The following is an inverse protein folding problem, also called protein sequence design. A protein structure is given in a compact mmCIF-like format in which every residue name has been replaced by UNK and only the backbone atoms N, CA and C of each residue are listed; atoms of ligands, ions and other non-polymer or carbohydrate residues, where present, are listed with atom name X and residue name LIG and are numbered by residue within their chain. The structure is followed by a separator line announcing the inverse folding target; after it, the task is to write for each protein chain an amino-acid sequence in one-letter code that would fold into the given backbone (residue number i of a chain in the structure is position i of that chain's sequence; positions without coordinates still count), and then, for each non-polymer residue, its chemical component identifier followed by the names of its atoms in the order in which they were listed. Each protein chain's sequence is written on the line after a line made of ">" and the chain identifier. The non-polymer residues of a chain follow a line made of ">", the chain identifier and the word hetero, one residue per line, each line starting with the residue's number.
data_IF_988695518632
#
_entry.id   IF_988695518632
#
_cell.length_a   1.000
_cell.length_b   1.000
_cell.length_c   1.000
_cell.angle_alpha   90.00
_cell.angle_beta   90.00
_cell.angle_gamma   90.00
#
_symmetry.space_group_name_H-M   'P 1'
#
loop_
_entity.id
_entity.type
_entity.pdbx_description
1 polymer ?
#
# COMPACT_ATOMS: atom_id res chain seq x y z
N UNK A 1 15.96 20.19 -20.53
CA UNK A 1 15.04 18.82 -19.72
C UNK A 1 16.13 18.71 -18.48
N UNK A 2 15.31 19.55 -17.28
CA UNK A 2 15.63 19.01 -15.64
C UNK A 2 15.25 17.86 -14.96
N UNK A 3 16.03 16.63 -14.83
CA UNK A 3 15.86 15.59 -14.14
C UNK A 3 14.89 16.03 -13.37
N UNK A 4 14.15 15.78 -12.48
CA UNK A 4 13.23 16.33 -11.05
C UNK A 4 14.39 15.54 -10.18
N UNK A 5 14.84 16.34 -9.45
CA UNK A 5 15.92 16.02 -8.54
C UNK A 5 14.75 15.66 -7.31
N UNK A 6 14.58 14.03 -7.52
CA UNK A 6 13.94 13.22 -5.79
C UNK A 6 14.76 13.50 -4.92
N UNK A 7 14.24 14.32 -3.63
CA UNK A 7 14.82 14.82 -2.54
C UNK A 7 15.77 12.99 -2.07
N UNK A 8 16.78 13.17 -2.20
CA UNK A 8 17.74 11.84 -1.73
C UNK A 8 17.27 11.61 -0.47
N UNK A 9 15.99 11.70 0.48
CA UNK A 9 15.57 11.23 1.68
C UNK A 9 16.05 9.66 1.29
N UNK A 10 17.53 9.43 1.66
CA UNK A 10 18.41 8.65 1.97
C UNK A 10 17.79 7.50 2.74
N UNK A 11 16.60 6.64 2.32
CA UNK A 11 16.07 5.63 3.31
C UNK A 11 16.96 4.40 3.63
N UNK A 12 18.05 5.07 4.43
CA UNK A 12 18.69 3.82 5.43
C UNK A 12 18.43 3.23 5.94
N UNK A 13 17.09 2.09 5.15
CA UNK A 13 16.72 0.53 5.85
C UNK A 13 17.49 0.25 5.78
N UNK A 14 18.57 0.23 7.31
CA UNK A 14 19.20 -0.49 7.95
C UNK A 14 18.32 -1.46 8.53
N UNK A 15 17.49 -2.26 7.41
CA UNK A 15 16.89 -3.43 7.69
C UNK A 15 17.86 -4.88 8.16
N UNK A 16 18.10 -4.62 9.07
CA UNK A 16 19.23 -5.56 10.02
C UNK A 16 18.06 -6.44 10.72
N UNK A 17 17.83 -7.51 9.74
CA UNK A 17 16.44 -8.68 9.99
C UNK A 17 16.37 -8.98 11.45
N UNK A 18 15.41 -9.20 12.22
CA UNK A 18 15.09 -10.07 13.03
C UNK A 18 14.89 -11.65 11.95
N UNK A 19 15.56 -12.44 12.57
CA UNK A 19 16.39 -14.29 12.11
C UNK A 19 14.16 -14.43 11.60
N UNK A 20 13.91 -14.46 10.61
CA UNK A 20 12.58 -14.94 10.56
C UNK A 20 12.86 -16.62 10.61
N UNK A 21 12.85 -16.82 11.78
CA UNK A 21 12.98 -18.18 12.46
C UNK A 21 10.64 -19.36 12.40
N UNK A 22 10.90 -19.38 11.72
CA UNK A 22 9.46 -20.28 11.04
C UNK A 22 9.28 -20.74 10.25
N UNK A 23 8.88 -22.47 10.72
CA UNK A 23 9.43 -23.36 9.80
C UNK A 23 8.45 -23.77 8.83
N UNK A 24 8.61 -23.45 7.69
CA UNK A 24 8.22 -24.03 6.32
C UNK A 24 8.03 -23.08 5.37
N UNK A 25 9.61 -23.51 4.88
CA UNK A 25 9.89 -22.36 3.71
C UNK A 25 11.38 -21.64 3.92
N UNK A 26 12.27 -21.80 4.68
CA UNK A 26 13.28 -20.92 5.29
C UNK A 26 14.04 -20.87 4.04
N UNK A 27 14.83 -22.06 3.18
CA UNK A 27 15.55 -21.62 2.18
C UNK A 27 15.60 -20.45 1.21
N UNK A 28 13.84 -20.55 0.56
CA UNK A 28 13.35 -20.04 -0.75
C UNK A 28 13.52 -18.26 0.09
N UNK A 29 12.87 -17.79 1.75
CA UNK A 29 12.60 -17.04 2.31
C UNK A 29 14.58 -15.99 2.70
N UNK A 30 15.17 -17.50 3.35
CA UNK A 30 16.72 -16.80 3.28
C UNK A 30 17.49 -16.49 1.96
N UNK A 31 17.52 -17.28 0.97
CA UNK A 31 18.10 -16.64 -0.58
C UNK A 31 17.22 -15.54 -1.14
N UNK A 32 15.95 -15.24 -0.72
CA UNK A 32 15.14 -14.46 -1.03
C UNK A 32 15.64 -12.65 -0.26
N UNK A 33 16.21 -13.18 1.28
CA UNK A 33 16.84 -11.65 2.28
C UNK A 33 18.18 -11.78 1.55
N UNK A 34 18.74 -12.86 1.45
CA UNK A 34 20.14 -12.72 0.59
C UNK A 34 20.57 -11.87 -0.40
N UNK A 35 19.15 -12.07 -1.44
CA UNK A 35 19.59 -11.74 -3.40
C UNK A 35 18.98 -10.01 -3.18
N UNK A 36 18.10 -9.66 -2.10
CA UNK A 36 17.42 -8.26 -1.60
C UNK A 36 18.29 -7.68 -0.74
N UNK A 37 19.75 -8.37 -0.22
CA UNK A 37 20.54 -7.15 0.67
C UNK A 37 21.89 -7.55 -0.39
N UNK A 38 22.35 -8.40 -1.50
CA UNK A 38 23.06 -7.54 -2.61
C UNK A 38 23.39 -6.64 -3.26
N UNK A 39 24.15 -7.14 -3.93
CA UNK A 39 24.39 -5.85 -5.05
C UNK A 39 22.99 -5.56 -5.72
N UNK A 40 22.91 -4.70 -6.88
CA UNK A 40 21.90 -4.15 -7.42
C UNK A 40 21.26 -4.72 -8.56
N UNK A 41 22.72 -6.24 -9.24
CA UNK A 41 22.13 -7.32 -10.18
C UNK A 41 21.18 -7.97 -9.60
N UNK A 42 21.56 -8.58 -8.08
CA UNK A 42 21.22 -9.56 -7.01
C UNK A 42 20.08 -8.80 -6.19
N UNK A 43 19.56 -7.42 -6.30
CA UNK A 43 18.19 -6.73 -6.02
C UNK A 43 17.09 -7.03 -7.31
N UNK A 44 17.51 -7.02 -8.34
CA UNK A 44 17.36 -6.66 -9.59
C UNK A 44 16.32 -8.28 -9.60
N UNK A 45 17.14 -8.92 -9.80
CA UNK A 45 16.77 -10.49 -10.07
C UNK A 45 15.59 -10.64 -9.39
N UNK A 46 15.96 -10.31 -7.50
CA UNK A 46 14.89 -10.67 -6.60
C UNK A 46 13.53 -10.22 -6.49
N UNK A 47 13.23 -8.64 -7.16
CA UNK A 47 12.17 -8.21 -7.20
C UNK A 47 12.00 -8.71 -8.94
N UNK A 48 12.48 -9.36 -9.59
CA UNK A 48 12.04 -9.70 -10.75
C UNK A 48 11.27 -11.33 -10.22
N UNK A 49 11.97 -11.66 -9.49
CA UNK A 49 11.33 -13.45 -9.02
C UNK A 49 10.26 -13.37 -8.57
N UNK A 50 10.22 -12.35 -7.47
CA UNK A 50 8.66 -11.68 -6.75
C UNK A 50 7.50 -11.37 -7.67
N UNK A 51 7.87 -10.62 -8.83
CA UNK A 51 7.22 -10.04 -9.30
C UNK A 51 6.67 -11.04 -10.67
N UNK A 52 7.22 -11.88 -10.92
CA UNK A 52 6.91 -13.08 -11.54
C UNK A 52 5.92 -14.42 -11.66
N UNK A 53 6.11 -14.38 -9.96
CA UNK A 53 4.87 -15.69 -9.07
C UNK A 53 4.93 -14.45 -8.04
N UNK A 54 3.72 -13.46 -8.10
CA UNK A 54 3.23 -13.09 -6.99
C UNK A 54 2.19 -14.13 -6.03
N UNK A 55 1.49 -15.26 -6.49
CA UNK A 55 0.64 -15.73 -5.92
C UNK A 55 0.81 -16.52 -4.52
N UNK A 56 1.94 -16.86 -4.76
CA UNK A 56 2.38 -17.96 -3.37
C UNK A 56 3.31 -16.81 -2.27
N UNK A 57 3.27 -15.55 -2.99
CA UNK A 57 4.19 -14.63 -1.85
C UNK A 57 3.60 -14.18 -0.81
N UNK A 58 3.97 -14.29 0.13
CA UNK A 58 4.06 -13.00 1.46
C UNK A 58 3.64 -11.60 1.61
N UNK A 59 2.77 -11.41 2.04
CA UNK A 59 2.93 -9.67 2.08
C UNK A 59 3.91 -9.16 2.65
N UNK A 60 5.21 -9.63 3.15
CA UNK A 60 6.50 -9.29 3.62
C UNK A 60 7.57 -9.48 2.96
N UNK A 61 7.54 -10.52 1.63
CA UNK A 61 8.20 -10.68 0.75
C UNK A 61 8.22 -9.46 -0.18
N UNK A 62 6.73 -9.36 -0.67
CA UNK A 62 6.22 -8.14 -1.22
C UNK A 62 7.05 -6.75 -0.95
N UNK A 63 6.49 -6.57 0.46
CA UNK A 63 7.08 -5.31 0.72
C UNK A 63 8.52 -5.02 0.70
N UNK A 64 9.00 -5.89 1.03
CA UNK A 64 10.92 -6.23 0.75
C UNK A 64 10.83 -5.74 -0.38
N UNK A 65 10.70 -6.78 -1.57
CA UNK A 65 10.84 -6.37 -2.92
C UNK A 65 10.70 -4.92 -3.45
N UNK A 66 9.61 -4.51 -2.78
CA UNK A 66 8.56 -2.77 -3.09
C UNK A 66 9.70 -1.98 -2.84
N UNK A 67 10.63 -2.37 -1.83
CA UNK A 67 11.53 -1.41 -0.66
C UNK A 67 12.71 -1.57 -2.02
N UNK A 68 13.08 -2.48 -2.45
CA UNK A 68 14.21 -2.83 -3.14
C UNK A 68 14.00 -2.16 -4.96
N UNK A 69 13.09 -2.37 -4.87
CA UNK A 69 12.36 -1.53 -6.10
C UNK A 69 12.26 -0.30 -6.44
N UNK A 70 12.13 0.44 -5.76
CA UNK A 70 12.60 1.94 -4.73
C UNK A 70 13.69 2.06 -5.03
N UNK A 71 14.43 1.43 -4.77
CA UNK A 71 16.06 1.60 -4.62
C UNK A 71 16.60 1.21 -5.68
N UNK A 72 16.55 0.75 -6.88
CA UNK A 72 16.41 0.12 -8.41
C UNK A 72 16.32 1.29 -8.88
N UNK A 73 15.01 2.50 -8.54
CA UNK A 73 13.93 3.61 -9.29
C UNK A 73 13.64 2.77 -10.08
N UNK A 74 13.06 1.58 -10.01
CA UNK A 74 11.84 0.74 -10.77
C UNK A 74 10.51 1.26 -10.07
N UNK A 75 10.12 2.28 -10.44
CA UNK A 75 8.67 3.05 -9.38
C UNK A 75 7.88 2.23 -9.50
N UNK A 76 7.33 1.58 -10.49
CA UNK A 76 6.34 1.13 -10.88
C UNK A 76 5.95 -0.23 -10.71
N UNK A 77 7.35 -1.17 -10.33
CA UNK A 77 6.90 -2.28 -9.87
C UNK A 77 6.62 -2.02 -8.48
N UNK A 78 7.90 -1.00 -7.85
CA UNK A 78 7.50 -0.61 -6.89
C UNK A 78 6.43 -0.41 -6.11
N UNK A 79 5.23 0.19 -6.74
CA UNK A 79 3.70 0.33 -6.64
C UNK A 79 2.91 -0.72 -6.58
N UNK A 80 3.53 -2.04 -7.39
CA UNK A 80 2.59 -2.80 -7.63
C UNK A 80 3.01 -4.43 -6.41
N UNK A 81 4.30 -4.17 -6.34
CA UNK A 81 4.74 -4.75 -5.10
C UNK A 81 4.31 -4.48 -3.60
N UNK A 82 3.81 -2.95 -3.72
CA UNK A 82 3.62 -2.26 -2.35
C UNK A 82 1.99 -2.24 -2.21
N UNK A 83 1.14 -2.01 -3.32
CA UNK A 83 -0.74 -2.48 -3.16
C UNK A 83 -0.45 -3.65 -3.50
N UNK A 84 -0.26 -4.42 -3.73
CA UNK A 84 -0.38 -5.87 -3.79
C UNK A 84 0.16 -6.78 -2.44
N UNK A 85 1.26 -6.32 -1.75
CA UNK A 85 1.90 -6.65 -0.33
C UNK A 85 0.56 -5.75 0.77
N UNK A 86 0.46 -4.92 0.50
CA UNK A 86 -1.05 -4.62 1.29
C UNK A 86 -1.91 -5.62 1.56
N UNK A 87 -2.35 -5.84 0.19
CA UNK A 87 -4.03 -6.39 -0.10
C UNK A 87 -3.60 -7.76 0.42
N UNK A 88 -2.20 -8.34 0.13
CA UNK A 88 -1.99 -9.91 0.74
C UNK A 88 -1.79 -9.75 2.20
N UNK A 89 -1.34 -8.68 3.13
CA UNK A 89 -1.31 -7.87 4.66
C UNK A 89 -2.69 -8.30 4.86
N UNK A 90 -3.58 -7.73 4.69
CA UNK A 90 -4.96 -7.41 4.86
C UNK A 90 -5.70 -8.55 4.77
N UNK A 91 -5.53 -9.61 3.71
CA UNK A 91 -6.08 -10.81 3.72
C UNK A 91 -5.18 -11.48 4.87
N UNK A 92 -4.27 -11.79 4.71
CA UNK A 92 -3.81 -12.85 5.56
C UNK A 92 -3.50 -12.27 7.47
N UNK A 93 -3.84 -11.03 7.21
CA UNK A 93 -4.77 -11.13 9.12
C UNK A 93 -6.39 -11.03 8.94
N UNK A 94 -6.79 -11.11 8.47
CA UNK A 94 -8.34 -11.47 7.99
C UNK A 94 -8.40 -12.88 8.11
N UNK A 95 -8.08 -13.51 7.09
CA UNK A 95 -8.32 -15.03 6.73
C UNK A 95 -7.23 -15.99 7.91
N UNK A 96 -6.06 -15.49 8.14
CA UNK A 96 -5.40 -16.41 9.17
C UNK A 96 -5.34 -15.75 10.28
N UNK A 97 -6.19 -16.24 11.81
CA UNK A 97 -5.71 -15.79 12.80
C UNK A 97 -4.21 -16.03 13.85
N UNK A 98 -4.02 -15.02 14.21
CA UNK A 98 -2.00 -14.94 14.97
C UNK A 98 -2.55 -15.17 16.07
N UNK A 99 -1.27 -15.37 17.10
CA UNK A 99 -1.97 -15.78 18.18
C UNK A 99 -1.52 -14.59 18.87
N UNK A 100 -2.52 -13.39 18.62
CA UNK A 100 -2.65 -11.77 19.17
C UNK A 100 -1.66 -10.67 19.29
N UNK A 101 -1.52 -9.96 19.25
CA UNK A 101 -1.21 -8.59 18.80
C UNK A 101 0.14 -8.65 19.94
N UNK A 102 1.55 -9.15 19.52
CA UNK A 102 2.55 -9.14 20.12
C UNK A 102 3.15 -7.46 19.45
N UNK A 103 3.71 -6.50 19.84
CA UNK A 103 5.01 -5.44 19.22
C UNK A 103 5.94 -5.97 18.65
N UNK A 104 6.27 -7.50 18.81
CA UNK A 104 6.96 -8.15 18.09
C UNK A 104 7.13 -9.32 16.75
N UNK A 105 5.48 -8.95 16.44
CA UNK A 105 4.70 -10.03 15.30
C UNK A 105 4.98 -9.47 13.98
N UNK A 106 4.93 -10.72 13.46
CA UNK A 106 5.20 -9.85 11.37
C UNK A 106 3.93 -9.56 11.29
N UNK A 107 3.00 -9.33 12.18
CA UNK A 107 1.57 -8.04 11.97
C UNK A 107 1.81 -6.44 12.26
N UNK A 108 2.76 -6.30 12.87
CA UNK A 108 3.55 -5.16 13.95
C UNK A 108 4.66 -4.68 12.52
N UNK A 109 5.74 -5.77 12.07
CA UNK A 109 6.29 -5.46 11.35
C UNK A 109 5.98 -5.01 9.60
N UNK A 110 4.70 -5.97 9.20
CA UNK A 110 4.11 -5.41 7.97
C UNK A 110 3.40 -3.78 8.12
N UNK A 111 2.97 -3.59 9.31
CA UNK A 111 1.95 -2.07 9.42
C UNK A 111 3.76 -1.45 9.14
N UNK A 112 4.58 -1.28 9.83
CA UNK A 112 5.81 -0.49 9.92
C UNK A 112 6.61 -0.51 8.62
N UNK A 113 6.53 -1.29 8.03
CA UNK A 113 7.01 -1.10 6.45
C UNK A 113 6.19 -0.62 5.86
N UNK A 114 4.77 -1.04 5.53
CA UNK A 114 4.04 -0.49 5.04
C UNK A 114 3.82 0.72 5.22
N UNK A 115 3.65 1.63 6.14
CA UNK A 115 4.02 2.57 6.12
C UNK A 115 5.01 3.51 6.23
N UNK A 116 6.24 2.96 6.12
CA UNK A 116 7.22 3.35 6.09
C UNK A 116 8.07 3.91 4.09
N UNK A 117 7.24 2.43 4.02
CA UNK A 117 7.25 2.69 2.11
C UNK A 117 6.19 3.56 1.62
N UNK A 118 5.02 3.79 2.06
CA UNK A 118 4.06 4.59 1.66
C UNK A 118 4.05 5.77 1.77
N UNK A 119 5.19 6.46 2.26
CA UNK A 119 5.94 7.66 2.60
C UNK A 119 6.34 8.05 0.92
N UNK A 120 7.53 6.97 0.51
CA UNK A 120 7.87 6.93 -0.80
C UNK A 120 7.34 6.35 -2.16
N UNK A 121 6.31 5.72 -2.42
CA UNK A 121 6.34 5.05 -2.85
C UNK A 121 4.71 5.90 -3.42
N UNK A 122 3.57 6.44 -2.45
CA UNK A 122 2.56 6.69 -2.19
C UNK A 122 3.04 8.35 -3.41
N UNK A 123 3.60 9.11 -3.09
CA UNK A 123 4.19 10.77 -3.92
C UNK A 123 4.54 10.01 -5.32
N UNK A 124 4.74 9.27 -5.01
CA UNK A 124 5.99 8.64 -6.77
C UNK A 124 4.93 8.04 -7.45
N UNK A 125 3.78 7.26 -6.65
CA UNK A 125 2.88 6.66 -8.41
C UNK A 125 1.18 7.34 -7.87
N UNK A 126 1.33 8.06 -7.25
CA UNK A 126 -0.11 8.64 -7.20
C UNK A 126 -0.20 10.10 -7.55
N UNK A 127 0.88 10.77 -7.48
CA UNK A 127 1.34 12.38 -8.14
C UNK A 127 1.51 11.57 -9.51
N UNK A 128 1.48 10.74 -10.43
CA UNK A 128 1.69 10.45 -11.66
C UNK A 128 0.55 9.69 -11.93
N UNK A 129 -0.17 10.48 -12.87
CA UNK A 129 -1.49 9.56 -13.53
C UNK A 129 -1.81 7.98 -14.42
N UNK A 130 -0.20 8.20 -15.49
CA UNK A 130 -0.11 7.66 -16.09
C UNK A 130 0.93 5.85 -14.90
N UNK A 131 1.59 6.58 -14.02
CA UNK A 131 2.28 5.27 -13.64
C UNK A 131 1.20 4.55 -12.39
N UNK A 132 0.18 5.42 -12.18
CA UNK A 132 -0.76 5.30 -11.41
C UNK A 132 -1.58 4.16 -12.13
N UNK A 133 -1.78 4.42 -13.37
CA UNK A 133 -2.98 3.35 -14.42
C UNK A 133 -1.68 2.15 -14.75
N UNK A 134 -0.73 2.50 -14.70
CA UNK A 134 0.14 0.72 -14.93
C UNK A 134 0.09 0.43 -13.78
N UNK A 135 0.61 0.83 -12.90
CA UNK A 135 0.28 0.06 -10.95
C UNK A 135 -1.56 -0.75 -10.94
N UNK A 136 -2.29 -0.12 -11.52
CA UNK A 136 -3.54 -0.52 -11.19
C UNK A 136 -3.61 -1.41 -12.18
N UNK A 137 -3.53 -1.22 -13.34
CA UNK A 137 -3.56 -2.51 -14.55
C UNK A 137 -3.18 -3.24 -14.43
N UNK A 138 -1.93 -3.66 -13.56
CA UNK A 138 -1.10 -4.17 -12.96
C UNK A 138 -1.88 -5.41 -11.88
N UNK A 139 -2.23 -4.46 -11.27
CA UNK A 139 -3.12 -5.25 -9.87
C UNK A 139 -4.47 -5.86 -10.34
N UNK A 140 -5.06 -5.45 -11.70
CA UNK A 140 -6.33 -5.86 -11.83
C UNK A 140 -6.41 -7.78 -11.98
N UNK A 141 -5.72 -8.26 -12.56
CA UNK A 141 -4.87 -9.70 -12.37
C UNK A 141 -4.21 -10.29 -11.46
N UNK A 142 -3.98 -9.19 -10.31
CA UNK A 142 -3.25 -9.63 -9.00
C UNK A 142 -4.13 -10.47 -8.11
N UNK A 143 -3.60 -12.08 -8.06
CA UNK A 143 -4.27 -12.90 -6.81
C UNK A 143 -4.56 -12.72 -5.50
N UNK A 144 -5.34 -11.79 -5.03
CA UNK A 144 -5.53 -11.43 -3.45
C UNK A 144 -6.03 -12.58 -2.85
N UNK A 145 -6.49 -13.92 -2.93
CA UNK A 145 -6.25 -15.20 -2.61
C UNK A 145 -5.37 -16.01 -2.47
N UNK A 146 -4.36 -16.30 -1.78
CA UNK A 146 -3.16 -17.06 -2.09
C UNK A 146 -3.59 -18.38 -2.69
N UNK A 147 -2.39 -19.18 -3.24
CA UNK A 147 -2.84 -20.41 -3.83
C UNK A 147 -2.93 -21.58 -2.45
N UNK A 148 -3.80 -22.86 -2.52
CA UNK A 148 -3.51 -23.67 -1.31
C UNK A 148 -2.19 -24.30 -0.88
N UNK A 149 -1.92 -24.57 0.23
CA UNK A 149 -1.06 -24.72 1.04
C UNK A 149 -0.08 -23.91 1.56
N UNK A 150 -0.16 -22.52 1.15
CA UNK A 150 0.30 -21.00 1.79
C UNK A 150 0.01 -21.13 2.88
N UNK A 151 1.59 -20.33 3.50
CA UNK A 151 1.53 -20.34 4.71
C UNK A 151 1.71 -18.94 4.85
N UNK A 152 1.48 -18.01 5.50
CA UNK A 152 1.81 -16.69 6.12
C UNK A 152 2.82 -16.58 6.63
N UNK A 153 3.79 -15.21 6.79
CA UNK A 153 4.94 -15.33 7.43
C UNK A 153 5.13 -15.43 9.07
N UNK A 154 3.69 -15.88 9.63
CA UNK A 154 3.24 -16.00 10.74
C UNK A 154 2.99 -17.63 11.69
N UNK A 155 3.35 -17.64 12.71
CA UNK A 155 2.50 -18.82 12.95
C UNK A 155 1.13 -18.49 12.87
N UNK A 156 0.08 -19.95 12.49
CA UNK A 156 -1.07 -20.03 12.03
C UNK A 156 -1.88 -20.46 13.15
N UNK A 157 -2.85 -20.02 13.82
CA UNK A 157 -4.07 -20.90 14.99
C UNK A 157 -5.10 -21.83 14.14
N UNK A 158 -5.87 -20.53 13.18
CA UNK A 158 -6.46 -21.12 12.71
C UNK A 158 -6.63 -20.77 10.94
N UNK A 159 -7.37 -21.29 10.02
CA UNK A 159 -7.89 -20.81 8.47
C UNK A 159 -9.24 -20.46 8.63
N UNK A 160 -9.40 -19.26 8.16
CA UNK A 160 -10.87 -19.31 7.88
C UNK A 160 -11.63 -20.57 7.00
N UNK A 161 -12.92 -20.83 6.61
CA UNK A 161 -13.71 -21.71 5.56
C UNK A 161 -13.30 -21.12 4.33
N UNK A 162 -12.71 -21.93 3.30
CA UNK A 162 -12.94 -21.12 1.79
C UNK A 162 -13.84 -19.73 1.49
N UNK A 163 -15.17 -20.05 1.46
CA UNK A 163 -16.51 -19.47 1.54
C UNK A 163 -16.00 -17.66 1.96
N UNK A 164 -15.31 -18.28 3.20
CA UNK A 164 -15.24 -16.49 3.71
C UNK A 164 -14.39 -16.25 3.64
N UNK A 165 -12.91 -16.60 2.75
CA UNK A 165 -11.85 -16.37 1.99
C UNK A 165 -12.03 -15.64 1.15
N UNK A 166 -13.32 -16.34 0.29
CA UNK A 166 -13.30 -15.35 -0.98
C UNK A 166 -13.93 -13.99 -0.90
N UNK A 167 -15.19 -14.09 0.00
CA UNK A 167 -15.54 -13.03 0.71
C UNK A 167 -14.57 -11.96 0.97
N UNK A 168 -13.56 -12.03 1.44
CA UNK A 168 -12.43 -11.46 2.39
C UNK A 168 -11.37 -10.56 0.90
N UNK A 169 -11.38 -11.76 -0.08
CA UNK A 169 -10.59 -11.19 -1.14
C UNK A 169 -11.16 -10.37 -2.26
N UNK A 170 -12.96 -10.72 -1.94
CA UNK A 170 -13.45 -9.45 -2.87
C UNK A 170 -13.57 -7.87 -1.63
N UNK A 171 -13.81 -8.50 -0.87
CA UNK A 171 -13.86 -7.15 0.07
C UNK A 171 -12.57 -6.41 0.22
N UNK A 172 -11.04 -6.92 -0.07
CA UNK A 172 -9.68 -6.35 -0.13
C UNK A 172 -9.89 -5.54 -1.63
N UNK A 173 -10.21 -6.09 -2.49
CA UNK A 173 -10.53 -6.00 -4.12
C UNK A 173 -10.77 -4.27 -4.09
N UNK A 174 -12.08 -4.17 -3.53
CA UNK A 174 -13.10 -3.16 -3.78
C UNK A 174 -12.59 -2.47 -2.75
N UNK A 175 -12.16 -2.43 -1.81
CA UNK A 175 -12.00 -1.31 -0.61
C UNK A 175 -10.42 -1.12 -0.88
N UNK A 176 -9.12 -1.43 -1.17
CA UNK A 176 -8.40 -1.09 -2.02
C UNK A 176 -7.84 -0.93 -3.19
N UNK A 177 -8.25 -1.74 -4.28
CA UNK A 177 -8.07 -1.33 -5.61
C UNK A 177 -9.10 -0.31 -6.07
N UNK A 178 -10.34 -0.56 -5.86
CA UNK A 178 -11.77 -0.04 -5.74
C UNK A 178 -11.00 1.62 -5.82
N UNK A 179 -10.34 2.31 -4.39
CA UNK A 179 -9.99 3.46 -4.20
C UNK A 179 -8.80 3.82 -5.13
N UNK A 180 -7.95 2.85 -5.57
CA UNK A 180 -6.70 3.35 -6.37
C UNK A 180 -7.36 3.48 -7.71
N UNK A 181 -8.46 3.34 -8.24
CA UNK A 181 -9.15 3.28 -9.16
C UNK A 181 -9.64 4.80 -9.35
N UNK A 182 -10.66 4.88 -8.63
CA UNK A 182 -11.65 5.94 -8.17
C UNK A 182 -10.53 7.09 -7.73
N UNK A 183 -9.42 7.09 -7.11
CA UNK A 183 -8.17 8.18 -7.58
C UNK A 183 -7.51 8.60 -8.68
N UNK A 184 -7.46 7.21 -9.74
CA UNK A 184 -6.88 7.79 -11.29
C UNK A 184 -7.59 8.42 -11.79
N UNK A 185 -9.18 8.02 -11.59
CA UNK A 185 -10.34 8.94 -12.36
C UNK A 185 -10.12 10.54 -11.40
N UNK A 186 -10.17 10.66 -10.25
CA UNK A 186 -10.20 11.82 -9.34
C UNK A 186 -8.70 12.75 -10.07
N UNK A 187 -7.58 12.05 -10.23
CA UNK A 187 -6.44 13.01 -10.47
C UNK A 187 -5.94 13.06 -11.39
N UNK A 188 -7.04 12.81 -12.53
CA UNK A 188 -7.22 13.32 -14.17
C UNK A 188 -8.32 14.72 -14.52
N UNK A 189 -8.60 14.58 -12.91
CA UNK A 189 -9.49 16.21 -13.09
C UNK A 189 -9.16 17.37 -12.66
N UNK A 190 -8.93 18.23 -13.47
CA UNK A 190 -7.89 19.48 -13.01
C UNK A 190 -8.65 20.52 -11.89
N UNK A 191 -10.05 19.97 -11.90
CA UNK A 191 -10.97 20.96 -10.46
C UNK A 191 -10.23 20.32 -8.97
N UNK A 192 -10.55 18.43 -9.27
CA UNK A 192 -9.79 18.05 -8.08
C UNK A 192 -8.44 18.31 -7.88
N UNK A 193 -7.47 18.17 -8.75
CA UNK A 193 -6.49 18.74 -8.93
C UNK A 193 -5.90 19.16 -8.17
N UNK A 194 -5.90 20.74 -8.90
CA UNK A 194 -5.83 21.89 -8.16
C UNK A 194 -6.53 22.27 -6.57
N UNK A 195 -7.92 21.58 -6.15
CA UNK A 195 -8.34 21.86 -4.70
C UNK A 195 -7.12 20.95 -3.82
N UNK A 196 -6.60 19.66 -4.72
CA UNK A 196 -6.01 18.90 -3.61
C UNK A 196 -4.56 19.69 -3.16
N UNK A 197 -4.14 20.29 -4.37
CA UNK A 197 -2.68 21.33 -4.25
C UNK A 197 -3.05 22.42 -3.11
N UNK A 198 -4.13 23.29 -3.19
CA UNK A 198 -4.57 24.06 -2.12
C UNK A 198 -4.63 23.40 -0.72
N UNK A 199 -5.09 22.27 -0.73
CA UNK A 199 -5.18 21.44 0.74
C UNK A 199 -3.69 21.46 1.13
N UNK A 200 -2.90 20.41 0.29
CA UNK A 200 -1.65 20.28 0.65
C UNK A 200 -0.76 21.57 0.82
N UNK A 201 -1.02 22.73 0.12
CA UNK A 201 -0.06 23.95 0.47
C UNK A 201 -0.89 24.32 2.01
N UNK A 202 -1.85 23.70 2.00
CA UNK A 202 -2.29 24.68 3.48
C UNK A 202 -1.93 23.71 4.36
N UNK A 203 -1.72 22.23 4.20
CA UNK A 203 -0.77 21.60 5.53
C UNK A 203 0.72 21.56 5.44
N UNK A 204 1.33 22.45 4.74
CA UNK A 204 2.70 22.76 4.80
C UNK A 204 3.01 24.26 5.40
N UNK A 205 1.55 25.33 5.73
CA UNK A 205 1.95 26.23 6.22
C UNK A 205 2.31 26.22 8.00
N UNK A 206 2.60 26.69 8.21
CA UNK A 206 3.25 27.01 9.73
C UNK A 206 1.69 27.23 10.67
N UNK A 207 1.87 26.61 12.14
CA UNK A 207 0.37 27.15 12.82
C UNK A 207 0.22 28.61 12.90
N UNK A 208 0.89 29.49 12.82
CA UNK A 208 0.76 31.06 13.11
C UNK A 208 -0.24 31.36 11.71
N UNK A 209 0.10 30.70 10.65
CA UNK A 209 -0.25 30.96 9.11
C UNK A 209 -1.81 30.50 8.98
N UNK A 210 -1.58 28.83 9.59
CA UNK A 210 -3.12 28.43 9.37
C UNK A 210 -4.32 28.80 10.39
N UNK A 211 -3.92 29.29 11.21
CA UNK A 211 -4.88 30.45 12.18
C UNK A 211 -5.45 31.57 11.43
N UNK A 212 -4.96 31.98 10.13
CA UNK A 212 -5.18 32.77 9.75
C UNK A 212 -7.10 32.90 8.84
N UNK A 213 -7.49 33.62 9.05
CA UNK A 213 -8.96 33.49 8.29
C UNK A 213 -9.09 32.77 6.65
N UNK A 214 -8.44 33.81 6.14
CA UNK A 214 -7.96 33.72 4.98
C UNK A 214 -7.46 32.52 4.58
N UNK A 215 -6.79 31.60 5.29
CA UNK A 215 -6.16 30.34 5.09
C UNK A 215 -7.32 29.13 5.26
N UNK A 216 -7.92 29.51 6.28
CA UNK A 216 -8.96 28.47 6.60
C UNK A 216 -9.84 28.33 5.31
N UNK A 217 -10.61 30.15 5.08
CA UNK A 217 -11.29 29.87 3.99
C UNK A 217 -10.93 29.86 2.52
N UNK A 218 -9.74 29.60 2.23
CA UNK A 218 -8.75 28.76 1.20
C UNK A 218 -9.12 27.48 1.39
N UNK A 219 -8.87 26.92 2.23
CA UNK A 219 -9.14 25.07 2.72
C UNK A 219 -10.42 24.63 2.71
N UNK A 220 -11.54 25.27 2.90
CA UNK A 220 -13.47 25.32 3.33
C UNK A 220 -13.30 25.21 1.40
N UNK A 221 -12.51 26.61 1.21
CA UNK A 221 -13.27 26.57 -0.14
C UNK A 221 -12.57 24.76 -1.69
N UNK A 222 -11.18 24.64 -1.22
CA UNK A 222 -10.46 23.50 -1.51
C UNK A 222 -11.42 22.40 -1.52
N UNK A 223 -11.69 21.92 -0.35
CA UNK A 223 -12.98 20.97 0.12
C UNK A 223 -14.16 20.94 -0.57
N UNK A 224 -14.82 22.10 -0.53
CA UNK A 224 -15.79 22.09 -1.41
C UNK A 224 -15.34 21.79 -2.95
N UNK A 225 -14.90 22.30 -3.64
CA UNK A 225 -14.22 21.75 -4.75
C UNK A 225 -14.05 20.66 -4.75
N UNK A 226 -13.28 19.55 -3.50
CA UNK A 226 -13.45 18.10 -3.59
C UNK A 226 -14.30 17.72 -3.86
N UNK A 227 -15.31 17.91 -3.14
CA UNK A 227 -16.62 17.28 -2.63
C UNK A 227 -17.33 17.15 -4.04
N UNK A 228 -18.01 18.49 -4.56
CA UNK A 228 -18.39 18.68 -5.92
C UNK A 228 -17.85 17.57 -7.32
N UNK A 229 -16.25 17.93 -7.12
CA UNK A 229 -15.43 17.18 -7.92
C UNK A 229 -15.89 15.32 -7.84
N UNK A 230 -15.74 15.11 -6.43
CA UNK A 230 -16.07 13.38 -6.15
C UNK A 230 -17.14 13.21 -6.79
N UNK A 231 -18.54 13.97 -6.36
CA UNK A 231 -20.15 13.95 -6.36
C UNK A 231 -19.99 13.90 -8.26
N UNK A 232 -19.55 14.55 -8.75
CA UNK A 232 -19.14 14.64 -10.39
C UNK A 232 -19.07 13.26 -11.28
N UNK A 233 -18.02 13.30 -10.61
CA UNK A 233 -16.69 12.38 -10.87
C UNK A 233 -17.43 10.92 -10.19
N UNK A 234 -18.44 10.70 -9.50
CA UNK A 234 -18.81 9.40 -8.75
C UNK A 234 -17.58 8.48 -8.32
N UNK A 235 -17.05 8.86 -7.66
CA UNK A 235 -16.05 8.80 -6.88
C UNK A 235 -15.70 9.01 -5.09
N UNK A 236 -15.48 7.98 -4.50
CA UNK A 236 -15.77 8.61 -2.81
C UNK A 236 -13.79 8.25 -2.67
N UNK A 237 -13.26 9.65 -2.11
CA UNK A 237 -11.53 9.38 -1.81
C UNK A 237 -11.61 10.64 -0.27
N UNK A 238 -11.99 11.55 -0.65
CA UNK A 238 -12.07 12.47 0.39
C UNK A 238 -13.05 12.57 1.11
N UNK A 239 -14.22 12.82 0.56
CA UNK A 239 -15.33 13.61 1.58
C UNK A 239 -16.23 12.55 2.48
N UNK A 240 -16.35 12.91 3.53
CA UNK A 240 -16.69 12.50 5.06
C UNK A 240 -17.91 11.84 5.17
N UNK A 241 -18.72 11.91 3.87
CA UNK A 241 -20.44 11.18 3.61
C UNK A 241 -20.65 10.48 2.99
N UNK A 242 -19.25 10.02 1.84
CA UNK A 242 -19.13 8.93 0.47
C UNK A 242 -18.97 7.44 1.05
N UNK A 243 -18.33 7.20 2.41
CA UNK A 243 -17.80 6.39 2.66
C UNK A 243 -19.19 5.38 2.79
N UNK A 244 -19.22 4.43 2.03
CA UNK A 244 -20.40 2.91 2.52
C UNK A 244 -20.15 2.74 4.54
N UNK A 245 -21.15 2.70 4.91
CA UNK A 245 -20.56 2.41 6.35
C UNK A 245 -19.91 0.81 6.48
N UNK A 246 -18.90 0.85 7.05
CA UNK A 246 -17.38 -0.04 6.68
C UNK A 246 -18.68 -1.42 7.95
N UNK A 247 -19.16 -2.42 7.12
CA UNK A 247 -19.62 -3.47 7.75
C UNK A 247 -19.16 -3.38 8.79
N UNK A 248 -19.94 -3.39 10.25
CA UNK A 248 -19.22 -3.30 11.89
C UNK A 248 -19.23 -4.47 12.10
N UNK A 249 -17.81 -4.91 12.26
CA UNK A 249 -16.56 -6.02 12.73
C UNK A 249 -17.69 -7.01 13.58
N UNK A 250 -18.27 -7.82 13.40
CA UNK A 250 -19.52 -8.45 14.51
C UNK A 250 -18.54 -9.09 15.64
N UNK A 251 -17.00 -9.52 15.47
CA UNK A 251 -16.89 -10.08 16.24
C UNK A 251 -16.14 -8.67 17.07
N UNK A 252 -16.15 -8.05 17.78
CA UNK A 252 -15.60 -6.83 18.36
C UNK A 252 -16.42 -6.73 19.70
N UNK A 253 -16.21 -7.99 20.35
CA UNK A 253 -16.92 -8.41 21.91
C UNK A 253 -15.81 -8.94 21.94
N UNK A 254 -14.72 -8.51 22.78
CA UNK A 254 -13.65 -8.97 23.96
C UNK A 254 -13.77 -8.29 24.58
#
# INVERSE_FOLDING_TARGET
>A
MTTPRWPALLLCLALAGPALAGHGGQLEADELGAALDGDRAHRAAAVDFVLAEPAPRTSLEMLVAAARAVQLGRVEDAGVLYYGGEMRARYELDAYRSEGPDPGSPAATVRQLSHQLGQAIHPATLDNPERLEAVVGRLEDWPVRPPEGYRPAWPVQSEVLPEVADRIAGEIRETRLGVLRDYLVAVRDDVWKQALEDIRAYNGLSSDRRDTEAARERLADAQRRIERAEERLDVCLLSAGCRPEQPVNPGGRG
#
